data_IF_238226891757
#
_entry.id   IF_238226891757
#
_cell.length_a   1.000
_cell.length_b   1.000
_cell.length_c   1.000
_cell.angle_alpha   90.00
_cell.angle_beta   90.00
_cell.angle_gamma   90.00
#
_symmetry.space_group_name_H-M   'P 1'
#
loop_
_entity.id
_entity.type
_entity.pdbx_description
1 polymer ?
#
# COMPACT_ATOMS: atom_id res chain seq x y z
N UNK A 1 27.36 -31.75 3.75
CA UNK A 1 26.87 -30.54 4.83
C UNK A 1 25.55 -29.77 4.34
N UNK A 2 25.08 -30.05 5.91
CA UNK A 2 23.37 -29.62 5.69
C UNK A 2 23.50 -27.84 5.23
N UNK A 3 22.95 -27.78 4.35
CA UNK A 3 22.83 -26.67 3.85
C UNK A 3 21.97 -25.36 4.79
N UNK A 4 22.81 -24.28 4.62
CA UNK A 4 22.32 -23.26 5.57
C UNK A 4 21.21 -22.43 5.30
N UNK A 5 19.90 -22.41 6.10
CA UNK A 5 18.62 -21.74 5.15
C UNK A 5 18.60 -20.72 4.90
N UNK A 6 18.39 -19.71 4.13
CA UNK A 6 18.11 -18.92 3.31
C UNK A 6 16.88 -18.34 2.79
N UNK A 7 16.31 -16.83 2.64
CA UNK A 7 15.43 -16.53 1.92
C UNK A 7 15.82 -15.60 0.98
N UNK A 8 15.20 -15.62 -0.24
CA UNK A 8 15.53 -14.54 -1.12
C UNK A 8 15.84 -13.10 -1.26
N UNK A 9 16.78 -12.77 -2.05
CA UNK A 9 17.23 -11.46 -1.26
C UNK A 9 16.01 -10.23 -1.91
N UNK A 10 15.44 -9.95 -0.50
CA UNK A 10 14.37 -8.97 -0.98
C UNK A 10 13.32 -9.26 -0.76
N UNK A 11 13.01 -10.16 -0.21
CA UNK A 11 11.92 -10.92 0.94
C UNK A 11 11.93 -10.92 2.05
N UNK A 12 11.23 -11.21 2.75
CA UNK A 12 11.00 -11.08 4.59
C UNK A 12 10.17 -12.20 5.09
N UNK A 13 10.70 -12.84 5.90
CA UNK A 13 10.09 -13.40 7.43
C UNK A 13 9.45 -12.34 8.22
N UNK A 14 8.11 -12.72 8.50
CA UNK A 14 7.49 -11.66 9.62
C UNK A 14 7.12 -12.83 11.22
N UNK A 15 7.83 -12.38 12.11
CA UNK A 15 7.30 -12.37 13.31
C UNK A 15 5.95 -12.82 13.95
N UNK A 16 5.35 -13.51 14.82
CA UNK A 16 4.19 -13.04 15.03
C UNK A 16 3.99 -11.43 15.45
N UNK A 17 4.79 -10.70 16.15
CA UNK A 17 4.83 -9.73 16.52
C UNK A 17 4.56 -8.61 15.60
N UNK A 18 5.59 -8.56 14.12
CA UNK A 18 5.52 -8.06 12.99
C UNK A 18 4.25 -8.22 12.29
N UNK A 19 3.52 -9.66 12.62
CA UNK A 19 2.47 -10.40 11.76
C UNK A 19 1.20 -9.15 12.30
N UNK A 20 1.38 -9.19 13.86
CA UNK A 20 0.28 -8.37 14.50
C UNK A 20 0.13 -6.77 14.33
N UNK A 21 1.31 -6.52 14.08
CA UNK A 21 1.49 -4.71 13.28
C UNK A 21 1.10 -4.50 12.26
N UNK A 22 1.00 -5.88 11.25
CA UNK A 22 1.14 -6.07 10.12
C UNK A 22 -1.03 -5.72 9.98
N UNK A 23 -1.41 -6.57 10.36
CA UNK A 23 -2.57 -6.78 10.70
C UNK A 23 -3.41 -5.72 11.37
N UNK A 24 -2.61 -5.19 12.10
CA UNK A 24 -3.66 -3.40 12.34
C UNK A 24 -3.82 -2.63 11.09
N UNK A 25 -2.52 -2.43 10.56
CA UNK A 25 -2.41 -1.73 9.26
C UNK A 25 -3.57 -1.77 8.14
N UNK A 26 -3.80 -3.60 7.66
CA UNK A 26 -4.53 -3.94 7.14
C UNK A 26 -6.03 -4.02 7.24
N UNK A 27 -6.38 -4.14 8.66
CA UNK A 27 -7.56 -4.01 9.34
C UNK A 27 -8.08 -2.74 9.34
N UNK A 28 -7.05 -1.25 9.68
CA UNK A 28 -7.27 -0.04 9.36
C UNK A 28 -7.72 0.26 8.46
N UNK A 29 -6.82 -0.03 7.58
CA UNK A 29 -7.19 0.32 6.13
C UNK A 29 -8.24 -0.29 5.41
N UNK A 30 -8.95 -1.45 5.77
CA UNK A 30 -10.01 -2.09 5.59
C UNK A 30 -11.33 -1.70 5.63
N UNK A 31 -11.36 -1.75 7.03
CA UNK A 31 -12.40 -0.52 8.25
C UNK A 31 -12.79 0.72 7.26
N UNK A 32 -11.86 1.53 6.63
CA UNK A 32 -11.87 2.61 5.89
C UNK A 32 -12.47 2.29 3.95
N UNK A 33 -11.66 1.42 3.92
CA UNK A 33 -12.46 1.25 2.40
C UNK A 33 -13.74 0.59 2.50
N UNK A 34 -14.29 -0.21 3.15
CA UNK A 34 -15.35 -0.53 3.89
C UNK A 34 -16.77 0.71 4.64
N UNK A 35 -16.26 1.81 5.07
CA UNK A 35 -17.09 2.77 5.34
C UNK A 35 -17.16 3.59 4.42
N UNK A 36 -16.59 3.78 3.11
CA UNK A 36 -16.36 4.75 1.85
C UNK A 36 -17.23 3.64 0.67
N UNK A 37 -17.40 2.02 1.11
CA UNK A 37 -18.59 1.38 0.55
C UNK A 37 -17.42 0.60 -0.66
N UNK A 38 -16.49 0.56 -0.66
CA UNK A 38 -15.49 -0.43 -1.39
C UNK A 38 -16.16 -1.81 -1.16
N UNK A 39 -16.00 -2.90 -2.20
CA UNK A 39 -16.24 -4.53 -1.89
C UNK A 39 -14.91 -4.89 -2.10
N UNK A 40 -14.56 -6.05 -1.44
CA UNK A 40 -13.28 -7.14 -1.44
C UNK A 40 -13.29 -7.61 -2.98
N UNK A 41 -12.60 -7.94 -3.54
CA UNK A 41 -12.23 -8.76 -4.68
C UNK A 41 -11.15 -9.30 -4.21
N UNK A 42 -10.60 -10.71 -5.13
CA UNK A 42 -9.08 -11.07 -5.22
C UNK A 42 -9.34 -11.89 -6.61
N UNK A 43 -7.94 -11.13 -6.95
CA UNK A 43 -7.06 -11.70 -8.43
C UNK A 43 -6.16 -12.80 -8.41
N UNK A 44 -5.78 -13.87 -9.06
CA UNK A 44 -5.11 -14.63 -8.93
C UNK A 44 -3.18 -14.09 -8.86
N UNK A 45 -1.70 -14.83 -7.97
CA UNK A 45 -0.93 -13.68 -7.86
C UNK A 45 -0.22 -13.85 -8.89
N UNK A 46 -0.63 -15.20 -10.29
CA UNK A 46 0.07 -15.59 -11.33
C UNK A 46 -1.07 -15.07 -12.48
N UNK A 47 -0.19 -14.20 -13.28
CA UNK A 47 -1.35 -14.02 -14.60
C UNK A 47 -0.50 -13.99 -15.74
N UNK A 48 -0.98 -14.46 -16.85
CA UNK A 48 -0.52 -14.55 -18.13
C UNK A 48 0.43 -13.37 -18.55
N UNK A 49 1.87 -14.05 -19.03
CA UNK A 49 2.45 -13.38 -19.05
C UNK A 49 1.97 -11.82 -20.25
N UNK A 50 1.20 -12.55 -21.55
CA UNK A 50 1.04 -11.03 -22.23
C UNK A 50 -0.22 -10.14 -21.48
N UNK A 51 -0.98 -10.27 -20.47
CA UNK A 51 -1.40 -9.43 -19.42
C UNK A 51 -0.86 -8.91 -18.68
N UNK A 52 0.64 -8.96 -18.65
CA UNK A 52 1.39 -7.82 -17.62
C UNK A 52 2.45 -7.07 -18.81
N UNK A 53 2.91 -7.73 -19.49
CA UNK A 53 3.97 -7.33 -20.49
C UNK A 53 3.12 -6.22 -21.38
N UNK A 54 4.29 -4.88 -21.61
CA UNK A 54 3.90 -4.05 -22.61
C UNK A 54 2.87 -2.93 -21.77
N UNK A 55 2.65 -3.27 -20.29
CA UNK A 55 1.61 -2.37 -19.30
C UNK A 55 2.24 -1.13 -18.64
N UNK A 56 3.75 -1.74 -18.38
CA UNK A 56 4.48 -0.81 -17.49
C UNK A 56 5.70 0.24 -17.69
N UNK A 57 5.25 0.38 -19.23
CA UNK A 57 6.97 0.66 -19.67
C UNK A 57 7.83 -0.36 -20.25
N UNK A 58 9.30 -0.10 -20.97
CA UNK A 58 10.26 -0.96 -20.66
C UNK A 58 10.59 -0.86 -18.92
N UNK A 59 10.61 0.05 -18.84
CA UNK A 59 11.79 -0.49 -17.40
C UNK A 59 10.62 -1.12 -16.23
N UNK A 60 9.51 -1.14 -16.29
CA UNK A 60 8.68 -1.78 -15.78
C UNK A 60 8.60 -3.92 -16.29
N UNK A 61 8.53 -3.39 -18.09
CA UNK A 61 8.46 -4.98 -18.12
C UNK A 61 10.07 -5.48 -18.08
N UNK A 62 11.22 -4.91 -17.68
CA UNK A 62 12.56 -5.88 -17.13
C UNK A 62 12.01 -6.13 -15.61
N UNK A 63 11.32 -5.52 -14.90
CA UNK A 63 11.07 -5.35 -13.40
C UNK A 63 10.09 -7.14 -12.82
N UNK A 64 9.69 -7.71 -13.90
CA UNK A 64 8.30 -8.49 -14.12
C UNK A 64 9.44 -9.93 -13.54
N UNK A 65 8.89 -10.45 -12.24
CA UNK A 65 9.49 -11.97 -12.10
C UNK A 65 8.45 -12.33 -12.93
N UNK A 66 9.18 -13.32 -14.08
CA UNK A 66 8.37 -14.46 -15.17
C UNK A 66 8.62 -15.76 -14.56
N UNK A 67 7.88 -16.54 -14.92
CA UNK A 67 7.65 -18.08 -14.49
C UNK A 67 8.23 -18.82 -15.55
N UNK A 68 9.10 -19.75 -15.22
CA UNK A 68 9.25 -20.62 -16.43
C UNK A 68 8.45 -21.76 -16.62
N UNK A 69 7.74 -22.32 -17.78
CA UNK A 69 6.80 -23.20 -17.75
C UNK A 69 7.66 -24.72 -17.45
N UNK A 70 5.97 -24.98 -16.58
CA UNK A 70 6.42 -26.41 -16.11
C UNK A 70 6.98 -27.84 -17.18
N UNK A 71 7.86 -28.56 -16.97
CA UNK A 71 8.27 -29.83 -17.56
C UNK A 71 9.36 -29.27 -17.73
N UNK A 72 9.92 -29.57 -19.49
CA UNK A 72 10.93 -29.05 -20.40
C UNK A 72 10.61 -27.72 -20.80
N UNK A 73 10.82 -26.69 -20.51
CA UNK A 73 10.61 -24.87 -20.88
C UNK A 73 11.18 -24.93 -21.68
N UNK A 74 12.12 -25.61 -22.26
CA UNK A 74 12.77 -25.20 -23.45
C UNK A 74 12.16 -26.09 -25.17
N UNK A 75 11.46 -26.95 -24.62
CA UNK A 75 10.76 -27.87 -25.51
C UNK A 75 10.32 -26.55 -27.18
N UNK A 76 9.54 -25.50 -26.63
CA UNK A 76 9.10 -24.68 -27.69
C UNK A 76 10.05 -23.78 -27.90
N UNK A 77 11.49 -23.78 -27.06
CA UNK A 77 12.08 -22.65 -27.65
C UNK A 77 13.01 -22.91 -29.14
N UNK A 78 12.80 -22.06 -30.08
CA UNK A 78 14.02 -22.01 -31.24
C UNK A 78 15.26 -22.01 -31.27
N UNK A 79 16.02 -23.03 -31.69
CA UNK A 79 17.35 -23.12 -31.24
C UNK A 79 18.26 -21.96 -31.93
N UNK A 80 17.88 -21.82 -32.82
CA UNK A 80 18.24 -20.00 -33.13
C UNK A 80 18.28 -19.12 -32.45
N UNK A 81 17.20 -18.55 -31.74
CA UNK A 81 17.15 -18.10 -30.26
C UNK A 81 17.90 -17.97 -29.71
N UNK A 82 18.29 -19.94 -29.18
CA UNK A 82 18.80 -20.01 -27.59
C UNK A 82 20.35 -19.74 -27.96
N UNK A 83 20.71 -19.92 -29.29
CA UNK A 83 22.31 -19.62 -29.77
C UNK A 83 22.43 -18.25 -29.86
N UNK A 84 21.71 -17.36 -30.79
CA UNK A 84 21.77 -16.38 -30.00
C UNK A 84 21.82 -14.90 -29.22
N UNK A 85 21.03 -15.85 -28.34
CA UNK A 85 20.65 -15.38 -26.66
C UNK A 85 20.10 -14.37 -26.94
N UNK A 86 18.67 -14.06 -27.74
CA UNK A 86 17.55 -13.27 -27.99
C UNK A 86 17.15 -13.93 -27.20
N UNK A 87 17.37 -12.92 -25.57
CA UNK A 87 16.28 -13.12 -24.28
C UNK A 87 14.48 -12.65 -24.51
N UNK A 88 14.68 -11.32 -25.57
CA UNK A 88 13.21 -10.21 -25.59
C UNK A 88 12.18 -11.72 -26.34
N UNK A 89 12.76 -12.11 -27.85
CA UNK A 89 11.66 -13.28 -27.83
C UNK A 89 11.71 -14.83 -27.60
N UNK A 90 12.26 -15.17 -27.12
CA UNK A 90 12.77 -16.06 -25.95
C UNK A 90 12.06 -16.24 -25.26
N UNK A 91 11.91 -15.71 -24.33
CA UNK A 91 11.07 -14.94 -22.86
C UNK A 91 9.57 -15.28 -23.32
N UNK A 92 9.04 -15.03 -24.50
CA UNK A 92 7.19 -15.60 -24.28
C UNK A 92 7.51 -17.31 -24.78
N UNK A 93 8.13 -17.53 -25.10
CA UNK A 93 8.20 -19.44 -25.36
C UNK A 93 8.46 -20.29 -24.18
N UNK A 94 9.58 -19.53 -23.29
CA UNK A 94 9.78 -20.76 -21.95
C UNK A 94 8.95 -20.12 -20.69
N UNK A 95 8.10 -18.87 -20.67
CA UNK A 95 7.63 -18.19 -19.81
C UNK A 95 6.20 -17.83 -20.47
N UNK A 96 5.60 -18.41 -20.33
CA UNK A 96 3.42 -18.26 -20.35
C UNK A 96 3.14 -17.43 -19.16
N UNK A 97 3.72 -17.84 -18.01
CA UNK A 97 2.91 -17.06 -17.03
C UNK A 97 4.49 -15.72 -16.12
N UNK A 98 3.55 -14.74 -15.37
CA UNK A 98 4.41 -13.90 -14.18
C UNK A 98 3.95 -13.82 -13.26
N UNK A 99 4.71 -13.24 -12.30
CA UNK A 99 4.03 -12.77 -11.14
C UNK A 99 2.96 -11.27 -10.98
N UNK A 100 2.31 -11.43 -10.35
CA UNK A 100 1.47 -9.60 -10.85
C UNK A 100 2.32 -8.67 -10.03
N UNK A 101 2.81 -7.70 -11.01
CA UNK A 101 3.55 -6.60 -10.55
C UNK A 101 2.99 -5.20 -9.50
N UNK A 102 1.51 -5.25 -9.69
CA UNK A 102 0.49 -4.58 -9.54
C UNK A 102 -0.75 -5.08 -9.01
N UNK A 103 -1.54 -4.19 -8.72
CA UNK A 103 -2.67 -5.02 -8.34
C UNK A 103 -3.68 -4.33 -9.89
N UNK A 104 -3.38 -3.15 -10.31
CA UNK A 104 -4.26 -2.26 -11.47
C UNK A 104 -4.47 -2.96 -12.52
N UNK A 105 -3.44 -4.05 -13.26
CA UNK A 105 -3.66 -4.61 -14.60
C UNK A 105 -4.28 -5.71 -14.38
N UNK A 106 -3.99 -6.31 -13.37
CA UNK A 106 -5.25 -7.89 -13.25
C UNK A 106 -6.51 -7.16 -12.53
N UNK A 107 -6.71 -6.08 -12.26
CA UNK A 107 -7.88 -6.00 -11.97
C UNK A 107 -9.08 -5.41 -13.09
N UNK A 108 -7.91 -4.58 -14.16
CA UNK A 108 -8.35 -4.20 -15.56
C UNK A 108 -8.85 -5.23 -16.11
N UNK A 109 -7.85 -6.19 -15.97
CA UNK A 109 -8.37 -7.42 -16.92
C UNK A 109 -9.68 -8.42 -16.07
N UNK A 110 -9.61 -8.34 -14.87
CA UNK A 110 -10.83 -8.82 -14.08
C UNK A 110 -11.91 -8.03 -14.53
N UNK A 111 -12.28 -6.68 -14.41
CA UNK A 111 -13.75 -5.90 -14.99
C UNK A 111 -14.21 -6.39 -16.29
N UNK A 112 -12.92 -6.58 -17.68
CA UNK A 112 -13.31 -6.66 -18.46
C UNK A 112 -13.92 -8.58 -18.74
N UNK A 113 -13.05 -8.69 -18.42
CA UNK A 113 -13.58 -10.70 -17.81
C UNK A 113 -14.99 -10.63 -17.33
N UNK A 114 -15.46 -9.82 -16.17
CA UNK A 114 -16.70 -10.01 -15.25
C UNK A 114 -17.52 -8.75 -15.79
N UNK A 115 -17.77 -7.81 -16.63
CA UNK A 115 -18.24 -6.93 -17.46
C UNK A 115 -19.82 -7.17 -17.46
N UNK A 116 -20.40 -8.63 -17.51
CA UNK A 116 -21.73 -8.67 -17.33
C UNK A 116 -22.52 -8.78 -16.12
N UNK A 117 -21.39 -8.88 -15.23
CA UNK A 117 -21.43 -9.46 -13.78
C UNK A 117 -21.31 -8.69 -12.88
N UNK A 118 -20.94 -7.22 -13.18
CA UNK A 118 -20.24 -6.17 -12.41
C UNK A 118 -21.50 -4.68 -12.41
N UNK A 119 -21.93 -4.32 -11.59
CA UNK A 119 -22.76 -3.20 -11.53
C UNK A 119 -22.22 -1.81 -11.42
N UNK A 120 -21.85 -0.96 -12.73
CA UNK A 120 -21.01 0.26 -12.51
C UNK A 120 -21.93 1.24 -11.89
N UNK A 121 -21.08 2.32 -11.95
CA UNK A 121 -19.37 2.32 -11.28
C UNK A 121 -19.07 1.40 -9.99
N UNK A 122 -18.08 0.73 -10.00
CA UNK A 122 -17.80 -0.32 -9.70
C UNK A 122 -16.88 0.27 -8.71
N UNK A 123 -16.87 0.36 -7.26
CA UNK A 123 -15.75 0.31 -6.06
C UNK A 123 -15.38 -0.87 -5.38
N UNK A 124 -14.29 -1.01 -6.12
CA UNK A 124 -13.50 -2.64 -4.96
C UNK A 124 -12.03 -2.15 -4.43
N UNK A 125 -11.99 -3.12 -3.38
CA UNK A 125 -10.54 -2.74 -3.11
C UNK A 125 -9.74 -4.35 -3.10
N UNK A 126 -8.72 -4.13 -2.66
CA UNK A 126 -7.80 -5.41 -2.62
C UNK A 126 -6.59 -5.40 -1.36
N UNK A 127 -6.63 -6.08 -0.62
CA UNK A 127 -4.92 -6.55 -0.10
C UNK A 127 -4.46 -7.26 -0.23
N UNK A 128 -3.32 -7.28 -1.00
CA UNK A 128 -3.15 -8.67 -1.55
C UNK A 128 -0.44 -8.48 -1.80
N UNK A 129 -0.10 -9.63 -2.22
CA UNK A 129 1.18 -9.24 -2.10
C UNK A 129 1.51 -8.85 -3.86
N UNK A 130 2.50 -8.66 -4.14
CA UNK A 130 2.89 -7.96 -5.60
C UNK A 130 4.38 -8.83 -5.60
N UNK A 131 4.88 -8.52 -6.58
CA UNK A 131 6.33 -8.63 -6.99
C UNK A 131 6.79 -7.58 -7.84
N UNK A 132 7.75 -6.86 -7.83
CA UNK A 132 8.74 -6.60 -8.01
C UNK A 132 10.44 -6.49 -8.58
N UNK A 133 11.24 -7.07 -9.38
CA UNK A 133 12.25 -7.27 -9.19
C UNK A 133 13.39 -6.22 -9.08
N UNK A 134 12.84 -5.12 -8.17
CA UNK A 134 13.88 -3.81 -7.58
C UNK A 134 15.14 -4.24 -7.41
N UNK A 135 15.97 -3.58 -7.22
CA UNK A 135 16.89 -3.15 -6.08
C UNK A 135 16.42 -3.23 -4.81
N UNK A 136 16.59 -4.51 -3.86
CA UNK A 136 16.32 -4.00 -2.67
C UNK A 136 17.51 -2.99 -1.99
N UNK A 137 16.44 -2.25 -1.02
CA UNK A 137 16.90 -1.12 -0.12
C UNK A 137 15.46 -0.57 1.07
N UNK A 138 15.51 0.08 2.30
CA UNK A 138 14.70 0.18 2.98
C UNK A 138 13.48 1.06 1.92
N UNK A 139 12.85 0.45 2.88
CA UNK A 139 11.25 1.19 2.34
C UNK A 139 10.63 -0.03 0.43
N UNK A 140 11.68 -0.58 -0.04
CA UNK A 140 11.60 -1.37 -0.94
C UNK A 140 11.97 -2.48 -1.00
N UNK A 141 11.26 -3.41 -1.54
CA UNK A 141 11.45 -4.85 -1.20
C UNK A 141 10.87 -5.56 -2.74
N UNK A 142 11.26 -7.13 -2.70
CA UNK A 142 10.95 -7.44 -3.95
C UNK A 142 9.61 -8.21 -4.11
N UNK A 143 9.21 -8.25 -2.40
CA UNK A 143 7.71 -9.03 -2.27
C UNK A 143 7.08 -7.96 -1.11
N UNK A 144 5.88 -7.54 -1.30
CA UNK A 144 5.44 -6.64 -0.53
C UNK A 144 3.84 -6.60 -0.64
N UNK A 145 3.04 -5.82 0.09
CA UNK A 145 1.56 -5.73 -0.05
C UNK A 145 1.06 -3.96 -0.58
N UNK A 146 0.40 -4.18 -1.23
CA UNK A 146 -0.60 -3.49 -1.63
C UNK A 146 -1.90 -3.34 -1.45
N UNK A 147 -2.29 -2.35 -0.81
CA UNK A 147 -3.95 -2.07 -0.37
C UNK A 147 -4.91 -0.94 -1.23
N UNK A 148 -5.32 -1.43 -2.44
CA UNK A 148 -5.80 -0.31 -3.86
C UNK A 148 -7.20 -0.63 -3.55
N UNK A 149 -7.27 0.82 -3.47
CA UNK A 149 -8.76 0.68 -3.75
C UNK A 149 -9.33 1.84 -5.13
N UNK A 150 -10.44 0.98 -6.17
CA UNK A 150 -10.57 1.89 -7.38
C UNK A 150 -12.08 2.03 -7.60
N UNK A 151 -12.52 2.81 -8.31
CA UNK A 151 -13.76 2.96 -9.03
C UNK A 151 -13.64 3.24 -10.02
N UNK A 152 -14.28 2.28 -11.16
CA UNK A 152 -14.39 2.27 -12.24
C UNK A 152 -15.71 2.90 -13.13
N UNK A 153 -15.76 2.88 -13.94
CA UNK A 153 -17.33 2.86 -14.94
C UNK A 153 -17.63 4.85 -14.12
N UNK A 154 -16.70 5.17 -14.05
CA UNK A 154 -17.31 6.60 -13.79
C UNK A 154 -16.25 7.88 -13.95
N UNK A 155 -16.56 9.11 -14.90
CA UNK A 155 -15.91 9.91 -14.90
C UNK A 155 -15.90 11.08 -14.28
N UNK A 156 -16.97 11.08 -12.63
CA UNK A 156 -17.68 12.01 -12.07
C UNK A 156 -15.90 12.59 -11.24
N UNK A 157 -15.28 13.17 -11.21
CA UNK A 157 -13.94 14.70 -10.08
C UNK A 157 -14.43 14.08 -8.48
N UNK A 158 -15.73 13.64 -8.47
CA UNK A 158 -16.51 13.01 -7.22
C UNK A 158 -15.64 12.20 -6.42
N UNK A 159 -15.61 11.10 -7.31
CA UNK A 159 -14.57 9.91 -6.81
C UNK A 159 -13.24 10.44 -6.40
N UNK A 160 -12.35 11.43 -6.73
CA UNK A 160 -10.57 11.72 -6.35
C UNK A 160 -10.89 12.93 -4.98
N UNK A 161 -12.23 13.33 -4.99
CA UNK A 161 -12.54 13.90 -4.15
C UNK A 161 -12.84 12.82 -2.52
N UNK A 162 -13.84 11.94 -2.90
CA UNK A 162 -13.93 11.18 -1.77
C UNK A 162 -12.35 10.03 -1.89
N UNK A 163 -11.59 9.80 -2.77
CA UNK A 163 -10.23 9.01 -2.41
C UNK A 163 -9.25 9.85 -1.90
N UNK A 164 -8.96 11.20 -1.50
CA UNK A 164 -8.23 11.95 -0.97
C UNK A 164 -8.92 12.29 0.66
N UNK A 165 -10.37 12.04 0.87
CA UNK A 165 -10.91 12.14 1.84
C UNK A 165 -11.09 10.93 2.90
N UNK A 166 -10.43 9.56 1.72
CA UNK A 166 -10.62 8.70 2.00
C UNK A 166 -8.75 8.39 3.02
N UNK A 167 -8.18 8.77 1.80
CA UNK A 167 -6.24 8.91 2.18
C UNK A 167 -6.19 9.49 3.67
N UNK A 168 -6.97 10.80 4.06
CA UNK A 168 -6.89 11.40 5.07
C UNK A 168 -7.39 10.84 6.67
N UNK A 169 -8.84 9.79 6.07
CA UNK A 169 -9.25 9.35 7.56
C UNK A 169 -8.26 7.62 7.11
N UNK A 170 -7.46 7.69 6.69
CA UNK A 170 -7.24 6.45 7.12
C UNK A 170 -5.52 6.99 7.49
N UNK A 171 -5.09 7.90 7.51
CA UNK A 171 -3.76 8.56 8.05
C UNK A 171 -4.01 9.11 9.17
N UNK A 172 -5.19 9.34 9.39
CA UNK A 172 -5.71 10.08 10.36
C UNK A 172 -5.81 8.98 11.88
N UNK A 173 -6.56 8.12 11.21
CA UNK A 173 -6.42 6.38 12.58
C UNK A 173 -5.03 5.96 12.91
N UNK A 174 -4.16 6.14 12.00
CA UNK A 174 -2.58 5.79 12.22
C UNK A 174 -1.90 7.20 13.10
N UNK A 175 -2.83 8.22 12.95
CA UNK A 175 -1.67 9.51 13.93
C UNK A 175 -0.47 9.95 12.90
N UNK A 176 -0.61 9.48 11.97
CA UNK A 176 0.78 9.89 10.96
C UNK A 176 -0.18 11.69 9.98
N UNK A 177 1.15 12.52 10.25
CA UNK A 177 1.09 13.78 9.75
C UNK A 177 1.24 13.18 8.22
N UNK A 178 0.20 14.16 7.39
CA UNK A 178 0.78 13.74 5.82
C UNK A 178 0.74 14.55 4.85
N UNK A 179 1.69 14.88 3.62
CA UNK A 179 1.34 15.68 2.74
C UNK A 179 0.38 14.99 1.90
N UNK A 180 -0.69 15.37 0.86
CA UNK A 180 -1.29 14.92 -0.33
C UNK A 180 -0.84 15.56 -1.47
N UNK A 181 0.05 15.15 -2.28
CA UNK A 181 0.14 16.06 -3.58
C UNK A 181 -0.60 15.35 -4.75
N UNK A 182 -0.99 16.40 -5.51
CA UNK A 182 -1.99 16.74 -6.22
C UNK A 182 -1.39 17.43 -7.71
N UNK A 183 -1.79 16.22 -8.80
CA UNK A 183 -1.34 16.60 -10.06
C UNK A 183 -2.50 16.53 -11.10
N UNK A 184 -2.32 16.85 -12.21
CA UNK A 184 -3.12 16.48 -13.35
C UNK A 184 -2.14 16.13 -14.83
N UNK A 185 -2.31 14.98 -15.22
CA UNK A 185 -1.34 14.75 -16.62
C UNK A 185 -2.01 15.50 -17.66
N UNK A 186 -3.12 16.33 -17.97
CA UNK A 186 -3.16 17.30 -18.24
C UNK A 186 -2.77 18.58 -18.50
N UNK A 187 -2.39 18.94 -17.25
CA UNK A 187 -1.81 19.95 -17.08
C UNK A 187 0.19 19.73 -17.71
N UNK A 188 0.51 18.17 -17.14
CA UNK A 188 1.92 18.07 -18.22
C UNK A 188 1.82 17.89 -19.42
N UNK A 189 0.50 17.62 -19.88
CA UNK A 189 0.67 17.93 -21.37
C UNK A 189 0.19 19.19 -21.94
N UNK A 190 -0.52 19.93 -21.40
CA UNK A 190 -0.09 21.46 -21.30
C UNK A 190 1.27 22.00 -21.37
N UNK A 191 1.76 21.65 -20.46
CA UNK A 191 3.38 22.09 -20.25
C UNK A 191 4.06 21.71 -21.56
N UNK A 192 3.98 20.52 -22.21
CA UNK A 192 4.42 20.10 -23.19
C UNK A 192 4.25 20.90 -24.43
N UNK A 193 3.12 21.13 -24.72
CA UNK A 193 2.16 21.78 -25.68
C UNK A 193 2.81 23.01 -25.38
N UNK A 194 3.05 23.91 -24.76
CA UNK A 194 3.47 25.10 -24.12
C UNK A 194 4.67 25.22 -24.69
N UNK A 195 5.73 24.59 -24.50
CA UNK A 195 6.94 24.95 -24.84
C UNK A 195 7.37 24.15 -26.55
N UNK A 196 6.46 24.00 -27.20
CA UNK A 196 6.13 23.09 -28.13
C UNK A 196 7.14 22.21 -28.58
N UNK A 197 6.63 21.00 -27.69
CA UNK A 197 7.25 19.74 -27.73
C UNK A 197 6.78 18.23 -26.87
N UNK A 198 5.35 18.95 -27.81
CA UNK A 198 4.47 17.74 -26.93
C UNK A 198 4.75 16.05 -27.32
N UNK A 199 5.47 16.13 -28.05
CA UNK A 199 6.09 14.52 -28.47
C UNK A 199 7.29 14.14 -27.49
N UNK A 200 7.50 14.90 -26.39
CA UNK A 200 8.80 14.73 -25.63
C UNK A 200 7.77 14.56 -23.99
N UNK A 201 6.49 14.56 -24.06
CA UNK A 201 6.03 14.75 -22.84
C UNK A 201 6.73 13.47 -21.79
N UNK A 202 7.07 12.39 -22.23
CA UNK A 202 7.55 11.37 -21.26
C UNK A 202 9.39 11.86 -20.75
N UNK A 203 9.58 12.65 -21.64
CA UNK A 203 10.88 13.01 -21.20
C UNK A 203 11.04 14.07 -20.39
N UNK A 204 10.04 15.12 -20.93
CA UNK A 204 10.27 16.25 -20.13
C UNK A 204 9.41 15.27 -18.35
N UNK A 205 8.46 14.75 -18.24
CA UNK A 205 7.88 14.25 -16.90
C UNK A 205 8.96 13.57 -16.19
N UNK A 206 9.55 12.77 -16.68
CA UNK A 206 10.59 11.61 -16.04
C UNK A 206 11.62 12.79 -15.70
N UNK A 207 12.36 13.97 -16.66
CA UNK A 207 13.26 15.05 -16.07
C UNK A 207 12.86 15.37 -14.64
N UNK A 208 11.59 16.09 -14.96
CA UNK A 208 10.83 16.73 -13.61
C UNK A 208 10.78 16.18 -12.53
N UNK A 209 10.69 14.81 -12.62
CA UNK A 209 10.12 14.05 -11.49
C UNK A 209 11.45 14.03 -10.48
N UNK A 210 12.47 14.10 -11.02
CA UNK A 210 13.72 13.79 -10.13
C UNK A 210 14.19 15.17 -9.73
N UNK A 211 13.09 16.32 -9.36
CA UNK A 211 13.68 17.71 -9.55
C UNK A 211 14.47 17.82 -8.02
N UNK A 212 13.69 17.44 -6.78
CA UNK A 212 14.23 17.08 -5.77
C UNK A 212 15.28 15.84 -5.26
N UNK A 213 15.43 15.58 -5.83
CA UNK A 213 16.70 14.41 -5.95
C UNK A 213 18.25 15.12 -6.56
N UNK A 214 17.60 15.57 -7.42
CA UNK A 214 19.31 15.87 -8.66
C UNK A 214 19.38 17.52 -8.52
N UNK A 215 18.36 18.60 -8.21
CA UNK A 215 17.82 19.49 -8.37
C UNK A 215 17.81 20.40 -9.56
N UNK A 216 17.52 21.61 -9.82
CA UNK A 216 16.67 22.32 -11.03
C UNK A 216 17.99 22.76 -11.78
N UNK A 217 19.12 22.72 -11.70
CA UNK A 217 20.45 23.18 -12.76
C UNK A 217 20.20 21.34 -13.29
N UNK A 218 20.32 20.48 -12.93
CA UNK A 218 20.65 18.52 -13.70
C UNK A 218 19.29 18.62 -14.03
N UNK A 219 18.22 18.61 -13.97
CA UNK A 219 17.30 18.47 -14.39
C UNK A 219 17.16 19.28 -15.82
N UNK A 220 17.69 20.62 -16.17
CA UNK A 220 17.28 21.43 -16.94
C UNK A 220 18.75 20.86 -17.70
N UNK A 221 19.81 20.69 -17.48
CA UNK A 221 21.11 20.11 -18.14
C UNK A 221 20.33 18.44 -18.45
N UNK A 222 19.80 18.04 -18.23
CA UNK A 222 18.90 16.46 -18.68
C UNK A 222 17.66 16.84 -19.48
N UNK A 223 17.00 18.06 -19.60
CA UNK A 223 16.25 18.25 -20.38
C UNK A 223 17.10 18.92 -21.80
N UNK A 224 17.90 19.04 -21.73
CA UNK A 224 18.61 19.66 -22.95
C UNK A 224 19.22 18.32 -23.40
N UNK A 225 20.01 17.60 -22.66
CA UNK A 225 20.32 16.38 -23.69
C UNK A 225 19.44 15.53 -24.24
N UNK A 226 17.67 15.20 -23.75
CA UNK A 226 17.07 14.97 -24.41
C UNK A 226 16.57 15.49 -25.55
N UNK A 227 16.97 16.82 -25.82
CA UNK A 227 16.76 17.42 -27.06
C UNK A 227 15.53 18.69 -26.79
N UNK A 228 15.04 18.97 -25.82
CA UNK A 228 14.31 20.07 -25.46
C UNK A 228 15.47 21.24 -25.83
N UNK A 229 14.94 22.72 -26.41
CA UNK A 229 15.74 23.88 -26.32
C UNK A 229 15.85 24.58 -25.02
N UNK A 230 16.96 25.02 -24.97
CA UNK A 230 17.26 25.99 -24.07
C UNK A 230 16.14 27.18 -24.07
N UNK A 231 15.74 27.93 -24.94
CA UNK A 231 14.25 28.68 -24.64
C UNK A 231 13.28 28.14 -23.90
N UNK A 232 13.07 26.64 -24.27
CA UNK A 232 11.94 26.12 -23.83
C UNK A 232 11.86 25.62 -22.49
N UNK A 233 13.47 25.14 -22.14
CA UNK A 233 13.82 24.94 -20.45
C UNK A 233 14.06 26.44 -19.87
N UNK A 234 14.25 27.71 -20.50
CA UNK A 234 13.96 28.75 -19.93
C UNK A 234 12.41 29.45 -19.46
N UNK A 235 11.72 28.91 -20.44
CA UNK A 235 9.96 28.71 -20.45
C UNK A 235 9.48 28.26 -19.63
N UNK A 236 10.10 27.37 -18.90
CA UNK A 236 9.99 26.04 -18.05
C UNK A 236 10.10 26.31 -16.58
N UNK A 237 11.27 27.52 -16.21
CA UNK A 237 11.19 28.35 -15.00
C UNK A 237 10.44 28.30 -13.67
N UNK A 238 9.59 29.00 -14.45
CA UNK A 238 8.68 29.69 -13.80
C UNK A 238 7.75 28.19 -12.95
N UNK A 239 7.38 27.15 -13.39
CA UNK A 239 6.72 25.94 -13.38
C UNK A 239 7.85 25.41 -12.25
N UNK A 240 9.05 25.12 -12.44
CA UNK A 240 10.24 24.03 -11.71
C UNK A 240 10.29 25.06 -10.44
N UNK A 241 10.44 26.76 -10.67
CA UNK A 241 10.69 26.97 -9.14
C UNK A 241 9.15 27.42 -8.43
N UNK A 242 8.09 27.09 -8.82
CA UNK A 242 7.01 27.00 -8.41
C UNK A 242 6.46 26.83 -6.78
N UNK A 243 6.43 27.75 -5.84
CA UNK A 243 6.23 27.97 -4.65
C UNK A 243 5.09 28.68 -4.32
N UNK A 244 4.71 28.79 -3.14
CA UNK A 244 3.03 29.57 -2.39
C UNK A 244 2.27 28.41 -2.48
N UNK A 245 0.91 29.62 -1.62
CA UNK A 245 -0.48 29.16 -1.89
C UNK A 245 -1.06 28.05 -2.92
N UNK A 246 -1.64 27.36 -2.66
CA UNK A 246 -2.30 26.34 -3.67
C UNK A 246 -3.05 27.69 -5.00
N UNK A 247 -3.33 28.62 -4.33
CA UNK A 247 -3.85 29.34 -5.27
C UNK A 247 -3.54 31.03 -6.34
N UNK A 248 -2.43 30.65 -5.57
CA UNK A 248 -0.89 31.33 -6.59
C UNK A 248 0.00 30.12 -7.55
N UNK A 249 -0.54 29.46 -6.61
CA UNK A 249 -0.04 28.25 -8.39
C UNK A 249 -0.77 27.84 -8.64
N UNK A 250 -1.89 28.52 -8.77
CA UNK A 250 -3.59 28.20 -10.30
C UNK A 250 -3.18 29.27 -10.86
N UNK A 251 -3.11 30.52 -10.38
CA UNK A 251 -2.96 31.48 -11.22
C UNK A 251 -1.89 31.47 -12.23
N UNK A 252 -0.60 31.23 -11.57
CA UNK A 252 0.57 30.89 -12.42
C UNK A 252 0.24 30.14 -13.54
N UNK A 253 -0.25 28.94 -13.09
CA UNK A 253 -0.40 27.89 -14.28
C UNK A 253 -1.55 28.73 -15.44
N UNK A 254 -2.53 28.86 -14.73
CA UNK A 254 -4.21 29.55 -15.53
C UNK A 254 -2.48 30.84 -16.66
N UNK A 255 -1.98 31.90 -16.26
CA UNK A 255 -1.31 32.32 -16.92
C UNK A 255 -0.25 32.09 -17.73
N UNK A 256 -0.09 30.68 -17.80
CA UNK A 256 1.15 30.36 -18.78
C UNK A 256 0.63 29.23 -19.67
N UNK A 257 -0.47 28.52 -18.93
CA UNK A 257 -1.29 27.33 -19.74
C UNK A 257 -2.74 28.10 -20.61
N UNK A 258 -3.04 29.48 -20.54
CA UNK A 258 -4.10 29.80 -21.16
C UNK A 258 -4.68 29.38 -22.80
N UNK A 259 -3.03 29.34 -23.78
CA UNK A 259 -3.18 28.73 -25.21
C UNK A 259 -3.25 27.06 -25.08
N UNK A 260 -3.03 26.74 -24.06
CA UNK A 260 -3.44 24.74 -24.46
C UNK A 260 -4.78 25.06 -23.51
N UNK A 261 -5.43 24.24 -24.70
CA UNK A 261 -7.14 23.24 -24.28
C UNK A 261 -7.11 22.53 -23.64
N UNK A 262 -5.91 21.74 -23.56
CA UNK A 262 -5.73 20.67 -22.56
C UNK A 262 -4.86 20.51 -21.45
N UNK A 263 -4.14 21.52 -21.03
CA UNK A 263 -3.63 22.12 -19.81
C UNK A 263 -4.96 23.20 -19.02
N UNK A 264 -5.52 23.60 -19.84
CA UNK A 264 -7.22 24.40 -19.04
C UNK A 264 -7.56 23.44 -18.53
N UNK A 265 -8.16 22.26 -19.10
CA UNK A 265 -8.62 20.98 -18.79
C UNK A 265 -8.48 20.58 -17.71
N UNK A 266 -7.15 20.39 -17.42
CA UNK A 266 -5.95 19.68 -16.08
C UNK A 266 -6.64 20.73 -15.17
N UNK A 267 -6.54 21.98 -15.36
CA UNK A 267 -6.40 23.21 -14.04
C UNK A 267 -7.92 22.89 -13.95
N UNK A 268 -8.68 23.25 -14.39
CA UNK A 268 -10.15 23.28 -14.21
C UNK A 268 -10.47 21.69 -13.42
N UNK A 269 -10.11 20.65 -13.63
CA UNK A 269 -10.40 19.19 -13.01
C UNK A 269 -9.71 19.44 -11.62
N UNK A 270 -8.26 20.15 -11.17
CA UNK A 270 -7.87 20.48 -10.20
C UNK A 270 -8.64 21.58 -9.47
N UNK A 271 -9.14 22.22 -9.98
CA UNK A 271 -9.82 23.78 -9.23
C UNK A 271 -10.92 22.85 -8.80
N UNK A 272 -11.67 21.89 -9.17
CA UNK A 272 -12.81 21.20 -8.95
C UNK A 272 -12.30 20.69 -8.03
N UNK A 273 -11.60 19.81 -8.04
CA UNK A 273 -11.03 18.82 -7.08
C UNK A 273 -10.37 19.78 -5.39
N UNK A 274 -9.79 20.65 -5.82
CA UNK A 274 -9.54 21.39 -4.36
C UNK A 274 -10.27 22.12 -3.67
N UNK A 275 -11.17 22.55 -4.70
CA UNK A 275 -12.81 23.14 -3.62
C UNK A 275 -13.20 22.51 -2.95
N UNK A 276 -13.90 21.24 -3.74
CA UNK A 276 -14.35 20.43 -2.79
C UNK A 276 -13.75 19.57 -1.54
N UNK A 277 -12.65 19.37 -2.03
CA UNK A 277 -11.75 18.80 -0.85
C UNK A 277 -11.64 20.22 0.88
N UNK A 278 -11.24 21.29 -0.22
CA UNK A 278 -10.78 22.17 1.04
C UNK A 278 -12.86 22.28 1.70
N UNK A 279 -13.77 22.19 1.57
CA UNK A 279 -15.11 22.15 2.14
C UNK A 279 -15.17 21.05 2.87
N UNK A 280 -14.02 19.98 2.92
CA UNK A 280 -14.11 19.08 3.50
C UNK A 280 -13.33 19.13 5.38
N UNK A 281 -12.39 19.97 4.58
CA UNK A 281 -11.49 20.50 6.14
C UNK A 281 -10.47 19.14 6.51
N UNK A 282 -9.97 18.57 5.67
CA UNK A 282 -8.83 17.33 5.79
C UNK A 282 -8.23 18.05 6.69
N UNK A 283 -7.61 17.04 7.50
CA UNK A 283 -6.59 17.36 8.62
C UNK A 283 -4.90 17.46 7.64
N UNK A 284 -5.11 16.38 6.67
CA UNK A 284 -3.52 16.23 5.97
C UNK A 284 -3.45 18.01 4.91
N UNK A 285 -2.71 18.00 4.74
CA UNK A 285 -2.14 19.18 3.90
C UNK A 285 -2.18 18.82 2.11
N UNK A 286 -2.74 19.24 2.07
CA UNK A 286 -3.80 19.32 0.33
C UNK A 286 -3.00 20.00 -0.53
N UNK A 287 -1.84 19.59 -1.35
CA UNK A 287 -0.95 20.28 -2.02
C UNK A 287 -0.68 20.46 -3.71
N UNK A 288 -1.01 21.31 -4.42
CA UNK A 288 -0.65 21.35 -6.12
C UNK A 288 0.31 21.16 -5.88
N UNK A 289 0.93 20.25 -6.92
CA UNK A 289 2.24 20.23 -6.82
C UNK A 289 2.61 19.18 -8.77
N UNK A 290 2.90 20.90 -9.13
CA UNK A 290 3.62 20.70 -10.63
C UNK A 290 4.57 19.69 -10.71
N UNK A 291 5.63 19.44 -9.99
CA UNK A 291 6.71 18.56 -9.83
C UNK A 291 6.74 17.09 -9.92
N UNK A 292 4.97 16.85 -9.48
CA UNK A 292 4.69 15.48 -9.23
C UNK A 292 4.08 14.93 -10.61
N UNK A 293 5.23 14.03 -11.62
CA UNK A 293 5.31 14.28 -12.76
C UNK A 293 5.15 12.03 -13.04
N UNK A 294 5.01 11.70 -11.58
CA UNK A 294 5.16 10.41 -11.25
C UNK A 294 4.07 9.41 -11.32
N UNK A 295 4.00 7.99 -11.62
CA UNK A 295 2.88 7.47 -12.23
C UNK A 295 3.39 6.47 -13.26
N UNK A 296 2.94 5.60 -13.64
CA UNK A 296 2.61 4.45 -14.26
C UNK A 296 2.23 5.09 -15.46
N UNK A 297 2.46 5.24 -16.41
CA UNK A 297 3.04 5.20 -17.84
C UNK A 297 0.57 5.44 -18.35
N UNK A 298 0.12 4.53 -17.62
CA UNK A 298 -1.09 4.61 -17.96
C UNK A 298 -2.25 5.92 -17.33
N UNK A 299 -2.01 6.64 -16.27
CA UNK A 299 -2.60 7.78 -15.83
C UNK A 299 -3.02 8.41 -16.96
N UNK A 300 -3.94 9.01 -16.99
CA UNK A 300 -4.55 10.19 -17.96
C UNK A 300 -5.17 11.39 -17.28
N UNK A 301 -5.93 11.60 -15.93
CA UNK A 301 -6.16 12.52 -15.77
C UNK A 301 -5.58 13.07 -14.17
N UNK A 302 -5.82 13.33 -13.27
CA UNK A 302 -5.48 13.43 -11.33
C UNK A 302 -4.46 12.64 -11.14
N UNK A 303 -3.39 13.06 -10.66
CA UNK A 303 -2.10 12.16 -10.03
C UNK A 303 -2.18 12.47 -8.67
N UNK A 304 -2.08 11.58 -7.71
CA UNK A 304 -2.25 11.60 -6.13
C UNK A 304 -0.72 11.01 -5.74
N UNK A 305 0.14 11.78 -4.95
CA UNK A 305 1.04 10.91 -4.06
C UNK A 305 0.88 11.52 -2.93
N UNK A 306 1.29 10.30 -1.52
CA UNK A 306 1.23 10.71 -0.05
C UNK A 306 2.91 10.45 0.52
N UNK A 307 3.29 11.92 1.12
CA UNK A 307 4.02 11.90 2.09
C UNK A 307 4.17 11.82 2.99
N UNK A 308 4.72 11.41 4.27
CA UNK A 308 4.95 11.32 5.29
C UNK A 308 5.58 12.54 6.01
N UNK A 309 5.49 13.53 6.57
CA UNK A 309 5.34 14.82 7.18
C UNK A 309 6.80 14.72 7.94
N UNK A 310 6.60 13.82 9.37
CA UNK A 310 7.78 13.43 9.98
C UNK A 310 8.90 12.34 9.86
N UNK A 311 8.80 11.86 8.85
CA UNK A 311 10.09 10.92 8.83
C UNK A 311 10.50 10.57 7.26
N UNK A 312 11.66 10.71 6.66
CA UNK A 312 12.25 10.56 5.35
C UNK A 312 12.13 9.42 5.23
N UNK A 313 10.91 9.08 4.38
CA UNK A 313 10.86 8.22 3.71
C UNK A 313 10.01 8.91 1.82
N UNK A 314 9.78 7.66 1.03
CA UNK A 314 9.11 7.58 -0.11
C UNK A 314 8.39 7.91 -0.07
N UNK A 315 7.06 8.41 -1.39
CA UNK A 315 6.07 7.91 -1.13
C UNK A 315 5.24 6.92 -0.61
N UNK A 316 4.41 6.79 0.57
CA UNK A 316 3.43 6.08 1.25
C UNK A 316 2.08 5.40 0.40
N UNK A 317 1.26 6.53 -0.21
CA UNK A 317 0.50 5.96 -0.76
C UNK A 317 0.51 6.74 -2.41
N UNK A 318 0.39 6.47 -3.33
CA UNK A 318 0.10 6.86 -4.46
C UNK A 318 -1.33 6.47 -5.61
N UNK A 319 -1.48 7.04 -6.91
CA UNK A 319 -2.64 6.64 -7.17
C UNK A 319 -2.81 7.60 -8.61
N UNK A 320 -3.98 7.42 -9.11
CA UNK A 320 -4.58 8.86 -10.11
C UNK A 320 -5.47 7.83 -11.22
N UNK A 321 -6.03 8.60 -11.70
CA UNK A 321 -7.47 8.36 -12.77
C UNK A 321 -6.53 8.01 -14.21
N UNK A 322 -7.21 6.61 -14.80
CA UNK A 322 -7.06 5.91 -16.16
C UNK A 322 -7.97 5.63 -16.65
N UNK A 323 -8.32 6.53 -17.77
CA UNK A 323 -9.57 6.20 -18.75
C UNK A 323 -9.50 5.37 -19.53
N UNK A 324 -8.21 4.36 -20.42
CA UNK A 324 -7.91 3.47 -21.63
C UNK A 324 -7.38 2.83 -20.59
N UNK A 325 -7.61 2.17 -19.44
CA UNK A 325 -6.77 0.84 -19.15
C UNK A 325 -7.38 -0.70 -19.43
N UNK A 326 -8.97 -0.36 -19.78
CA UNK A 326 -9.74 -1.66 -19.87
C UNK A 326 -9.97 -2.43 -21.65
N UNK A 327 -9.31 -0.65 -21.96
CA UNK A 327 -9.25 -0.40 -23.66
C UNK A 327 -7.97 -1.74 -24.05
N UNK A 328 -6.89 -1.91 -23.29
CA UNK A 328 -5.78 -2.67 -23.38
C UNK A 328 -6.39 -4.16 -23.72
N UNK A 329 -7.29 -4.66 -23.04
CA UNK A 329 -7.97 -6.14 -22.58
C UNK A 329 -9.82 -5.64 -23.58
N UNK A 330 -9.86 -4.99 -24.92
CA UNK A 330 -11.01 -4.73 -25.57
C UNK A 330 -12.24 -4.37 -24.81
N UNK A 331 -12.04 -3.53 -24.20
CA UNK A 331 -13.30 -2.86 -23.32
C UNK A 331 -12.79 -1.26 -23.33
N UNK A 332 -13.34 -0.41 -24.26
CA UNK A 332 -12.75 0.90 -24.41
C UNK A 332 -13.86 1.76 -23.79
N UNK A 333 -13.24 3.14 -23.43
CA UNK A 333 -14.69 3.70 -22.83
C UNK A 333 -14.72 3.77 -21.13
N UNK A 334 -14.33 2.74 -20.55
CA UNK A 334 -14.37 2.93 -19.13
C UNK A 334 -13.06 3.59 -18.44
N UNK A 335 -13.43 4.49 -17.61
CA UNK A 335 -12.57 5.47 -16.97
C UNK A 335 -12.57 5.06 -15.78
N UNK A 336 -11.44 4.88 -14.79
CA UNK A 336 -11.05 4.81 -13.52
C UNK A 336 -10.37 5.52 -12.89
N UNK A 337 -10.20 5.40 -10.97
CA UNK A 337 -9.41 6.08 -10.29
C UNK A 337 -9.24 5.69 -9.30
N UNK A 338 -8.00 5.33 -9.19
CA UNK A 338 -7.62 4.66 -7.69
C UNK A 338 -6.56 5.04 -7.21
N UNK A 339 -6.30 4.77 -6.18
CA UNK A 339 -5.04 4.55 -4.78
C UNK A 339 -4.69 3.55 -4.50
N UNK A 340 -3.41 3.19 -3.68
CA UNK A 340 -2.73 1.83 -3.52
C UNK A 340 -1.88 2.46 -2.46
N UNK A 341 -2.36 1.57 -0.97
CA UNK A 341 -1.67 1.93 0.18
C UNK A 341 -0.44 1.03 -0.35
N UNK A 342 0.93 1.69 0.27
CA UNK A 342 1.95 0.82 0.47
C UNK A 342 2.34 -0.06 2.13
N UNK A 343 1.45 -0.79 2.11
CA UNK A 343 1.67 -1.26 3.39
C UNK A 343 3.55 -1.72 4.47
N UNK A 344 3.94 -1.93 3.66
CA UNK A 344 5.36 -2.24 3.96
C UNK A 344 5.75 -0.74 4.31
N UNK A 345 5.53 0.08 3.72
CA UNK A 345 6.20 1.80 4.23
C UNK A 345 5.42 2.51 5.38
N UNK A 346 4.34 1.67 4.85
CA UNK A 346 3.30 2.30 7.04
C UNK A 346 3.68 2.06 7.46
N UNK A 347 3.93 0.30 7.39
CA UNK A 347 4.58 -0.34 8.46
C UNK A 347 6.16 0.13 9.16
N UNK A 348 6.85 0.52 8.41
CA UNK A 348 8.31 1.38 8.55
C UNK A 348 8.06 2.46 9.27
N UNK A 349 7.07 3.64 8.65
CA UNK A 349 6.96 4.70 9.09
C UNK A 349 6.60 4.60 10.86
N UNK A 350 5.09 3.32 11.17
CA UNK A 350 4.44 3.32 12.10
C UNK A 350 5.71 3.11 13.71
N UNK A 351 6.54 2.30 12.69
CA UNK A 351 7.50 1.65 13.69
C UNK A 351 8.78 2.67 13.94
N UNK A 352 8.94 3.50 12.91
CA UNK A 352 9.84 4.49 13.28
C UNK A 352 9.35 5.77 14.42
N UNK A 353 7.68 6.41 14.22
CA UNK A 353 7.56 6.99 15.30
C UNK A 353 6.93 6.74 16.09
N UNK A 354 7.06 5.12 16.56
CA UNK A 354 6.44 4.25 17.49
C UNK A 354 5.10 4.60 17.77
N UNK A 355 4.40 4.41 16.74
CA UNK A 355 2.91 4.70 16.72
C UNK A 355 1.37 3.54 16.72
N UNK A 356 2.24 2.33 16.87
CA UNK A 356 1.33 1.39 17.30
C UNK A 356 0.74 1.39 18.48
N UNK A 357 -0.27 1.12 18.71
CA UNK A 357 -0.96 0.90 19.93
C UNK A 357 -0.73 0.06 21.17
N UNK A 358 -0.84 0.09 22.39
CA UNK A 358 0.45 -0.48 22.81
C UNK A 358 -0.47 -2.29 23.34
N UNK A 359 -1.47 -2.27 22.69
CA UNK A 359 -1.84 -3.51 22.81
C UNK A 359 -2.26 -4.52 21.31
N UNK A 360 -1.19 -3.82 20.48
CA UNK A 360 -1.31 -4.28 19.11
C UNK A 360 -0.58 -5.55 19.17
N UNK A 361 0.22 -5.67 20.23
CA UNK A 361 0.91 -6.71 19.72
C UNK A 361 0.18 -8.15 20.85
N UNK A 362 -0.36 -7.95 21.90
CA UNK A 362 -1.08 -9.03 22.40
C UNK A 362 -1.80 -10.18 21.99
N UNK A 363 -1.13 -11.16 21.16
CA UNK A 363 -2.27 -11.73 20.53
C UNK A 363 -2.90 -12.60 21.53
N UNK A 364 -2.63 -12.91 22.70
CA UNK A 364 -3.14 -13.17 24.14
C UNK A 364 -2.85 -12.61 25.08
N UNK A 365 -4.79 -12.57 25.51
CA UNK A 365 -4.77 -11.50 26.68
C UNK A 365 -4.58 -11.86 27.92
N UNK A 366 -4.77 -12.85 27.91
CA UNK A 366 -4.63 -14.17 29.45
C UNK A 366 -3.86 -15.38 29.71
N UNK A 367 -2.48 -15.57 30.04
CA UNK A 367 -2.27 -16.73 29.93
C UNK A 367 -2.37 -17.39 31.22
N UNK A 368 -2.61 -18.58 31.36
CA UNK A 368 -3.05 -19.24 32.94
C UNK A 368 -1.86 -20.13 33.37
N UNK A 369 -1.54 -19.69 34.20
CA UNK A 369 -0.53 -20.88 34.67
C UNK A 369 -0.36 -22.13 35.22
N UNK A 370 0.10 -23.43 35.19
CA UNK A 370 -0.18 -25.01 35.48
C UNK A 370 1.06 -25.14 36.50
N UNK A 371 0.15 -25.87 37.76
CA UNK A 371 0.35 -26.45 38.95
C UNK A 371 0.68 -27.34 39.15
N UNK A 372 -0.46 -28.21 37.88
CA UNK A 372 -0.99 -29.70 38.29
C UNK A 372 -1.82 -29.95 37.86
N UNK A 373 -2.32 -31.53 37.58
CA UNK A 373 -2.96 -32.11 36.95
C UNK A 373 -4.71 -31.69 37.14
N UNK A 374 -4.45 -31.79 38.49
CA UNK A 374 -6.00 -30.69 39.25
C UNK A 374 -6.39 -29.54 38.96
N UNK A 375 -4.94 -28.80 39.04
CA UNK A 375 -5.04 -27.14 38.50
C UNK A 375 -5.13 -26.99 37.14
N UNK A 376 -4.65 -27.60 36.34
CA UNK A 376 -4.42 -27.59 34.92
C UNK A 376 -6.07 -27.61 34.09
N UNK A 377 -6.39 -28.74 34.76
CA UNK A 377 -7.67 -28.66 34.65
C UNK A 377 -9.09 -28.41 35.29
N UNK A 378 -8.90 -27.44 36.20
CA UNK A 378 -9.46 -26.69 36.27
C UNK A 378 -8.96 -25.11 35.41
N UNK A 379 -8.01 -24.70 35.23
CA UNK A 379 -7.80 -23.55 34.79
C UNK A 379 -8.18 -23.57 33.21
N UNK A 380 -8.51 -24.75 32.67
CA UNK A 380 -8.74 -25.70 31.38
C UNK A 380 -10.25 -25.11 30.90
N UNK A 381 -10.93 -25.49 31.84
CA UNK A 381 -12.37 -25.32 32.25
C UNK A 381 -12.18 -23.25 31.91
N UNK A 382 -11.65 -22.87 32.75
CA UNK A 382 -11.83 -21.90 32.63
C UNK A 382 -11.53 -20.88 31.62
N UNK A 383 -10.20 -21.33 30.88
CA UNK A 383 -10.39 -21.02 29.42
C UNK A 383 -11.05 -20.86 28.43
N UNK A 384 -11.19 -22.26 28.60
CA UNK A 384 -12.60 -22.42 27.48
C UNK A 384 -13.94 -21.55 27.76
N UNK A 385 -14.31 -20.74 28.84
CA UNK A 385 -15.35 -19.84 29.56
C UNK A 385 -14.95 -18.65 28.77
N UNK A 386 -13.61 -18.16 28.90
CA UNK A 386 -13.15 -16.69 28.46
C UNK A 386 -13.16 -16.98 26.77
N UNK A 387 -12.59 -18.01 26.13
CA UNK A 387 -12.63 -18.12 24.47
C UNK A 387 -14.20 -18.39 24.42
N UNK A 388 -15.19 -19.07 24.91
CA UNK A 388 -16.84 -18.58 24.33
C UNK A 388 -16.75 -17.31 24.69
N UNK A 389 -16.21 -16.40 25.21
CA UNK A 389 -16.75 -15.11 25.72
C UNK A 389 -15.54 -14.17 24.50
N UNK A 390 -14.84 -14.97 23.62
CA UNK A 390 -14.25 -13.61 22.78
C UNK A 390 -13.38 -13.64 23.09
N UNK A 391 -12.78 -14.38 24.55
CA UNK A 391 -11.43 -13.19 24.87
C UNK A 391 -10.04 -14.46 24.54
N UNK A 392 -8.81 -14.17 24.02
CA UNK A 392 -7.92 -15.01 23.88
C UNK A 392 -7.02 -15.47 24.68
N UNK A 393 -6.68 -16.38 25.40
CA UNK A 393 -6.97 -17.31 26.85
C UNK A 393 -5.43 -18.33 26.06
N UNK A 394 -4.62 -18.88 26.55
CA UNK A 394 -4.29 -19.65 26.48
C UNK A 394 -3.72 -20.22 28.14
N UNK A 395 -3.56 -21.73 28.51
CA UNK A 395 -2.98 -22.43 28.97
C UNK A 395 -1.57 -22.90 28.80
N UNK A 396 -0.91 -22.62 29.83
CA UNK A 396 0.65 -23.23 30.20
C UNK A 396 0.48 -24.61 29.91
N UNK A 397 1.32 -25.41 29.03
CA UNK A 397 0.84 -26.62 28.92
C UNK A 397 1.28 -27.68 29.36
N UNK A 398 3.19 -27.25 30.28
CA UNK A 398 3.47 -28.57 31.22
C UNK A 398 3.74 -27.65 32.84
N UNK A 399 3.10 -28.36 33.72
CA UNK A 399 3.65 -28.13 35.00
C UNK A 399 4.71 -27.64 35.28
N UNK A 400 5.53 -26.52 35.71
CA UNK A 400 6.62 -25.90 35.37
C UNK A 400 7.10 -24.96 37.03
N UNK A 401 8.35 -24.40 36.85
CA UNK A 401 8.50 -23.68 37.94
C UNK A 401 7.70 -22.28 37.75
N UNK A 402 7.17 -21.62 38.40
CA UNK A 402 6.37 -20.12 38.45
C UNK A 402 7.42 -19.20 37.28
N UNK A 403 8.77 -18.85 37.94
CA UNK A 403 9.70 -18.24 37.26
C UNK A 403 9.65 -18.69 35.42
N UNK A 404 9.83 -19.64 35.08
CA UNK A 404 9.44 -20.23 33.64
C UNK A 404 8.17 -19.83 32.96
N UNK A 405 7.39 -19.84 33.90
CA UNK A 405 5.96 -19.82 33.21
C UNK A 405 5.67 -17.86 32.81
N UNK A 406 5.81 -17.24 33.76
CA UNK A 406 6.32 -15.43 33.49
C UNK A 406 6.88 -15.30 32.46
N UNK A 407 8.46 -15.89 32.71
CA UNK A 407 9.35 -15.60 31.79
C UNK A 407 8.74 -15.79 30.33
N UNK A 408 7.98 -17.23 29.99
CA UNK A 408 7.17 -17.14 28.72
C UNK A 408 6.05 -16.16 28.69
N UNK A 409 5.41 -15.76 29.40
CA UNK A 409 4.54 -15.07 29.06
C UNK A 409 4.67 -13.32 28.77
N UNK A 410 6.28 -13.20 29.45
CA UNK A 410 6.62 -11.74 29.18
C UNK A 410 7.20 -11.78 28.08
N UNK A 411 8.03 -13.06 27.69
CA UNK A 411 8.35 -13.15 26.12
C UNK A 411 7.64 -12.83 25.22
N UNK A 412 6.04 -13.19 25.13
CA UNK A 412 5.16 -12.93 24.65
C UNK A 412 4.43 -12.05 24.79
N UNK A 413 5.00 -11.10 25.62
CA UNK A 413 3.81 -9.28 26.01
C UNK A 413 2.57 -10.06 25.95
N UNK A 414 2.58 -10.90 26.75
CA UNK A 414 0.83 -11.21 27.20
C UNK A 414 0.84 -10.70 28.81
N UNK A 415 -0.38 -9.70 28.40
CA UNK A 415 -0.15 -8.48 29.71
C UNK A 415 -1.02 -8.97 30.89
N UNK A 416 -1.47 -10.16 31.29
CA UNK A 416 -2.39 -10.94 32.44
C UNK A 416 -1.83 -12.13 32.37
N UNK A 417 -1.08 -12.24 33.52
CA UNK A 417 -1.54 -13.67 34.00
C UNK A 417 -2.33 -14.36 35.09
N UNK A 418 -2.92 -15.53 35.10
CA UNK A 418 -3.99 -15.75 35.84
C UNK A 418 -3.88 -17.14 36.90
N UNK A 419 -3.63 -17.43 37.74
CA UNK A 419 -3.49 -18.42 38.77
C UNK A 419 -4.67 -18.70 39.33
N UNK A 420 -4.82 -20.38 38.76
CA UNK A 420 -5.86 -21.43 39.55
C UNK A 420 -4.63 -22.20 40.78
N UNK A 421 -4.89 -22.28 41.75
CA UNK A 421 -4.41 -23.04 43.13
C UNK A 421 -5.65 -23.64 43.59
N UNK A 422 -5.40 -24.30 44.42
CA UNK A 422 -6.02 -25.02 45.33
C UNK A 422 -6.68 -24.61 46.18
N UNK A 423 -6.21 -23.30 46.17
CA UNK A 423 -7.41 -22.43 47.01
C UNK A 423 -8.44 -21.80 46.42
N UNK A 424 -8.10 -21.16 45.10
CA UNK A 424 -8.98 -20.22 43.81
C UNK A 424 -10.06 -21.56 43.73
N UNK A 425 -9.46 -22.90 43.55
CA UNK A 425 -10.57 -24.27 43.23
C UNK A 425 -11.51 -23.83 43.66
N UNK A 426 -11.15 -23.90 45.30
CA UNK A 426 -11.84 -24.44 46.71
C UNK A 426 -13.16 -22.95 46.79
N UNK A 427 -12.56 -21.74 46.60
CA UNK A 427 -13.07 -20.60 46.64
C UNK A 427 -13.74 -20.32 44.93
N UNK A 428 -13.78 -21.20 43.63
CA UNK A 428 -14.27 -20.44 42.70
C UNK A 428 -13.78 -19.29 42.22
N UNK A 429 -12.58 -18.87 42.58
CA UNK A 429 -11.81 -17.59 42.33
C UNK A 429 -10.50 -17.38 41.40
N UNK A 430 -10.34 -17.07 40.79
CA UNK A 430 -9.04 -16.74 40.09
C UNK A 430 -8.05 -15.93 40.39
N UNK A 431 -6.71 -15.77 40.48
CA UNK A 431 -5.88 -14.79 40.68
C UNK A 431 -4.99 -14.48 39.48
N UNK A 432 -5.68 -12.83 39.53
CA UNK A 432 -5.52 -12.56 37.73
C UNK A 432 -4.21 -11.21 38.63
N UNK A 433 -3.19 -11.40 37.59
CA UNK A 433 -1.74 -10.50 37.91
C UNK A 433 -1.74 -9.96 36.58
N UNK A 434 -1.60 -8.13 36.63
CA UNK A 434 -1.21 -7.97 35.48
C UNK A 434 0.32 -7.95 35.72
N UNK A 435 0.49 -8.00 34.17
CA UNK A 435 2.24 -7.83 34.00
C UNK A 435 3.06 -6.46 33.78
N UNK A 436 2.22 -5.73 33.57
CA UNK A 436 3.04 -4.28 33.89
C UNK A 436 3.09 -3.99 34.85
N UNK A 437 2.38 -3.16 35.83
CA UNK A 437 1.83 -2.97 37.14
C UNK A 437 2.49 -3.86 38.20
N UNK A 438 2.63 -5.51 38.02
CA UNK A 438 2.42 -6.56 38.75
C UNK A 438 1.56 -6.45 39.80
N UNK A 439 0.57 -5.28 39.93
CA UNK A 439 -0.78 -5.89 40.57
C UNK A 439 -1.42 -7.26 40.39
N UNK A 440 -2.26 -7.74 41.41
CA UNK A 440 -2.93 -9.20 41.42
C UNK A 440 -4.35 -8.60 42.18
N UNK A 441 -5.43 -9.17 41.54
CA UNK A 441 -6.96 -9.32 41.97
C UNK A 441 -7.52 -10.53 42.05
N UNK A 442 -8.21 -11.17 42.94
CA UNK A 442 -8.47 -11.97 43.18
C UNK A 442 -9.98 -12.08 42.79
N UNK A 443 -10.33 -12.49 41.89
CA UNK A 443 -12.04 -12.04 40.79
C UNK A 443 -12.38 -13.67 40.73
N UNK A 444 -13.80 -13.33 40.59
CA UNK A 444 -14.79 -14.64 40.08
C UNK A 444 -14.70 -14.71 39.00
N UNK A 445 -15.27 -15.80 38.36
CA UNK A 445 -15.39 -15.88 36.71
C UNK A 445 -15.70 -14.78 35.79
N UNK A 446 -17.08 -14.49 36.65
CA UNK A 446 -17.68 -13.55 35.91
C UNK A 446 -17.12 -12.12 35.72
N UNK A 447 -16.17 -11.76 36.84
CA UNK A 447 -15.29 -10.45 37.22
C UNK A 447 -14.27 -10.44 35.85
N UNK A 448 -13.60 -11.74 36.15
CA UNK A 448 -12.29 -12.02 34.87
C UNK A 448 -13.12 -11.57 33.87
N UNK A 449 -13.97 -12.12 33.53
CA UNK A 449 -14.64 -11.77 32.04
C UNK A 449 -14.83 -10.42 31.69
N UNK A 450 -15.31 -9.56 32.50
CA UNK A 450 -15.89 -8.27 32.40
C UNK A 450 -14.58 -7.34 32.36
N UNK A 451 -13.05 -7.98 33.21
CA UNK A 451 -12.09 -6.90 33.21
C UNK A 451 -11.28 -7.54 31.72
N UNK A 452 -11.36 -8.37 31.28
CA UNK A 452 -10.20 -9.14 30.62
C UNK A 452 -11.20 -8.52 28.81
N UNK A 453 -12.92 -8.25 29.32
CA UNK A 453 -13.16 -8.10 27.77
C UNK A 453 -12.55 -6.36 27.40
#
# INVERSE_FOLDING_TARGET
MAQKPSIPKGTRDFSPIEMAKRNYIFNTIKDVFLLYGFQQIETPAVENLCTLMGKYGEEGDKLLFKILNSGDFLKSAPDDMLNQRDCQHLTPKICEKGLRYDLTVPFARYVVQHRNELQFPFKRYQIQPVWRADRPQKGRYREFYQCDADVVGSDSLVNEVELISLIDEVFSRFGINITIKVNNRKVLSGIAEMIGAPDKIIDITVAIDKIDKIGIENVNAELIEKGISEEAVEMLQPLLNLTGTNEEKFKTLEAMLGSSETGMKGIEELRFVFNNVANLSPRATVELDVSLARGLNYYTGTILEVKANDVAMGSITGGGRYDNLTGVFGMDGVSGVGISFGADRIFDVLNTLNLYPADTCATTKVMFTNFGDAESKAALNIVMKLRKAGIPAELYPESSKMKKQMGYADAKQIPYVAMVGESEIANGTVTLKNMATGEQSELSIEQLIDALK
#
